data_IF_569158550523
#
_entry.id   IF_569158550523
#
_cell.length_a   1.000
_cell.length_b   1.000
_cell.length_c   1.000
_cell.angle_alpha   90.00
_cell.angle_beta   90.00
_cell.angle_gamma   90.00
#
_symmetry.space_group_name_H-M   'P 1'
#
loop_
_entity.id
_entity.type
_entity.pdbx_description
1 polymer ?
#
# COMPACT_ATOMS: atom_id res chain seq x y z
N UNK A 1 15.49 56.40 -39.68
CA UNK A 1 15.50 54.89 -40.19
C UNK A 1 16.01 53.96 -39.49
N UNK A 2 15.80 53.90 -37.97
CA UNK A 2 15.35 52.56 -37.37
C UNK A 2 16.05 51.28 -38.26
N UNK A 3 17.05 51.06 -36.84
CA UNK A 3 16.73 50.04 -35.85
C UNK A 3 15.91 48.69 -36.49
N UNK A 4 17.07 47.43 -36.22
CA UNK A 4 17.14 46.38 -35.71
C UNK A 4 16.00 45.83 -35.33
N UNK A 5 15.10 45.11 -36.13
CA UNK A 5 13.97 43.88 -35.49
C UNK A 5 14.07 42.79 -36.99
N UNK A 6 14.54 41.89 -36.44
CA UNK A 6 14.56 40.41 -37.28
C UNK A 6 15.57 39.40 -36.73
N UNK A 7 14.80 38.88 -35.09
CA UNK A 7 15.69 37.65 -34.50
C UNK A 7 14.68 37.86 -33.07
N UNK A 8 13.74 36.79 -33.25
CA UNK A 8 13.54 36.13 -31.85
C UNK A 8 12.22 36.97 -31.41
N UNK A 9 10.69 36.48 -31.54
CA UNK A 9 10.49 36.25 -30.01
C UNK A 9 8.63 34.98 -30.45
N UNK A 10 9.09 34.17 -30.03
CA UNK A 10 7.54 32.88 -30.01
C UNK A 10 7.01 33.88 -29.24
N UNK A 11 5.84 33.67 -29.68
CA UNK A 11 4.68 34.03 -28.34
C UNK A 11 4.88 33.05 -27.31
N UNK A 12 5.15 33.18 -26.12
CA UNK A 12 5.85 32.23 -24.85
C UNK A 12 4.47 33.10 -24.18
N UNK A 13 2.66 32.65 -23.82
CA UNK A 13 1.97 33.11 -23.79
C UNK A 13 1.86 32.97 -22.58
N UNK A 14 1.64 33.71 -21.94
CA UNK A 14 2.49 33.99 -20.01
C UNK A 14 1.41 32.56 -19.43
N UNK A 15 0.46 32.44 -19.51
CA UNK A 15 -0.63 31.31 -19.52
C UNK A 15 -0.14 29.94 -19.21
N UNK A 16 0.54 29.17 -19.97
CA UNK A 16 1.62 28.01 -19.94
C UNK A 16 2.66 28.12 -19.13
N UNK A 17 2.98 29.42 -18.38
CA UNK A 17 4.35 29.38 -18.03
C UNK A 17 3.58 29.09 -16.39
N UNK A 18 2.66 29.76 -15.73
CA UNK A 18 2.03 29.59 -14.73
C UNK A 18 1.59 28.25 -14.51
N UNK A 19 0.44 27.94 -15.56
CA UNK A 19 -0.12 26.46 -14.98
C UNK A 19 1.35 25.40 -15.03
N UNK A 20 2.41 25.78 -15.98
CA UNK A 20 3.59 24.77 -15.77
C UNK A 20 4.48 24.81 -14.69
N UNK A 21 3.96 25.79 -14.13
CA UNK A 21 5.12 26.18 -12.73
C UNK A 21 3.99 26.05 -11.29
N UNK A 22 2.93 26.09 -11.26
CA UNK A 22 1.65 25.21 -10.81
C UNK A 22 1.44 23.98 -10.62
N UNK A 23 1.80 23.59 -11.96
CA UNK A 23 1.82 22.42 -12.51
C UNK A 23 3.34 21.47 -11.70
N UNK A 24 4.31 22.71 -11.70
CA UNK A 24 5.41 21.78 -11.41
C UNK A 24 5.71 21.46 -9.72
N UNK A 25 5.00 23.04 -9.02
CA UNK A 25 5.04 23.10 -7.95
C UNK A 25 3.89 22.12 -6.87
N UNK A 26 2.92 21.89 -7.78
CA UNK A 26 2.44 20.38 -7.35
C UNK A 26 2.59 18.85 -7.30
N UNK A 27 3.47 18.83 -9.00
CA UNK A 27 3.78 17.33 -9.16
C UNK A 27 5.09 16.97 -8.28
N UNK A 28 5.77 18.14 -7.52
CA UNK A 28 7.19 17.81 -6.63
C UNK A 28 6.69 17.59 -5.56
N UNK A 29 5.50 17.57 -4.54
CA UNK A 29 5.16 17.56 -3.08
C UNK A 29 4.70 16.26 -3.14
N UNK A 30 3.67 15.35 -4.53
CA UNK A 30 2.88 14.72 -4.24
C UNK A 30 3.86 13.07 -3.94
N UNK A 31 4.92 13.06 -4.72
CA UNK A 31 5.49 11.54 -4.44
C UNK A 31 6.51 11.81 -3.55
N UNK A 32 6.91 12.55 -2.83
CA UNK A 32 7.84 12.84 -1.27
C UNK A 32 6.74 12.78 -0.31
N UNK A 33 5.85 13.50 -0.54
CA UNK A 33 4.61 13.01 0.61
C UNK A 33 4.60 11.58 1.08
N UNK A 34 4.11 10.60 0.03
CA UNK A 34 4.04 9.23 -0.18
C UNK A 34 5.18 8.62 0.36
N UNK A 35 6.53 8.92 -0.03
CA UNK A 35 7.73 8.38 0.66
C UNK A 35 8.11 8.76 2.14
N UNK A 36 7.94 10.15 2.71
CA UNK A 36 7.64 10.36 4.16
C UNK A 36 6.39 9.86 4.77
N UNK A 37 4.90 9.70 4.13
CA UNK A 37 4.65 8.72 4.57
C UNK A 37 4.68 7.56 4.89
N UNK A 38 5.62 6.80 3.85
CA UNK A 38 5.77 5.83 3.71
C UNK A 38 6.94 5.01 5.19
N UNK A 39 7.66 6.12 5.19
CA UNK A 39 8.95 6.36 5.88
C UNK A 39 8.59 6.28 7.25
N UNK A 40 7.29 6.66 7.83
CA UNK A 40 6.66 7.66 8.97
C UNK A 40 6.27 6.22 9.52
N UNK A 41 5.29 5.46 8.98
CA UNK A 41 4.89 4.19 9.36
C UNK A 41 5.66 2.94 8.71
N UNK A 42 6.89 2.96 8.29
CA UNK A 42 7.69 1.89 8.51
C UNK A 42 8.44 2.02 9.91
N UNK A 43 8.61 3.01 10.36
CA UNK A 43 9.15 3.89 11.88
C UNK A 43 7.93 4.04 12.78
N UNK A 44 6.89 3.81 12.64
CA UNK A 44 6.09 3.68 13.62
C UNK A 44 4.99 2.09 13.67
N UNK A 45 5.66 1.39 13.21
CA UNK A 45 5.26 -0.35 12.46
C UNK A 45 6.33 -0.67 13.31
N UNK A 46 7.51 -0.44 13.03
CA UNK A 46 8.65 -0.70 13.72
C UNK A 46 8.63 -0.84 15.27
N UNK A 47 8.42 0.44 16.15
CA UNK A 47 8.87 0.91 17.36
C UNK A 47 7.47 0.66 17.78
N UNK A 48 6.42 0.36 17.09
CA UNK A 48 5.35 -0.43 17.70
C UNK A 48 5.58 -1.90 17.76
N UNK A 49 6.26 -2.55 17.20
CA UNK A 49 6.73 -3.94 17.37
C UNK A 49 7.85 -3.94 18.46
N UNK A 50 8.79 -2.47 18.35
CA UNK A 50 9.81 -3.00 19.20
C UNK A 50 8.97 -2.81 21.29
N UNK A 51 7.89 -2.00 21.00
CA UNK A 51 7.27 -1.40 22.33
C UNK A 51 6.06 -2.60 22.62
N UNK A 52 5.86 -3.43 21.62
CA UNK A 52 4.64 -4.13 22.36
C UNK A 52 5.64 -5.78 22.34
N UNK A 53 6.44 -5.89 22.09
CA UNK A 53 7.45 -7.25 22.31
C UNK A 53 6.90 -7.53 24.00
N UNK A 54 6.56 -7.09 24.59
CA UNK A 54 6.68 -7.48 26.21
C UNK A 54 4.95 -8.15 26.30
N UNK A 55 3.95 -8.03 25.37
CA UNK A 55 2.01 -7.84 25.46
C UNK A 55 1.94 -9.40 24.83
N UNK A 56 1.21 -10.01 25.64
CA UNK A 56 0.55 -11.38 24.98
C UNK A 56 -0.18 -10.99 23.47
N UNK A 57 -0.38 -9.91 22.99
CA UNK A 57 -1.32 -9.20 22.04
C UNK A 57 -0.27 -9.42 20.76
N UNK A 58 -0.71 -10.29 19.56
CA UNK A 58 -0.29 -10.31 18.27
C UNK A 58 0.12 -8.95 17.65
N UNK A 59 1.23 -8.66 17.25
CA UNK A 59 1.42 -7.18 16.64
C UNK A 59 0.89 -7.13 15.68
N UNK A 60 0.46 -8.12 14.80
CA UNK A 60 -0.35 -7.95 13.43
C UNK A 60 -1.70 -7.15 13.62
N UNK A 61 -1.99 -7.46 15.04
CA UNK A 61 -3.50 -6.93 15.67
C UNK A 61 -3.39 -5.87 15.58
N UNK A 62 -2.18 -5.27 16.97
CA UNK A 62 -2.36 -4.05 16.95
C UNK A 62 -2.16 -2.71 16.08
N UNK A 63 -1.20 -3.40 14.78
CA UNK A 63 -1.21 -2.76 13.07
C UNK A 63 -2.01 -2.42 12.61
N UNK A 64 -2.91 -3.62 12.95
CA UNK A 64 -4.07 -3.30 12.40
C UNK A 64 -4.89 -2.82 12.80
N UNK A 65 -5.34 -2.07 14.23
CA UNK A 65 -6.24 -1.81 14.80
C UNK A 65 -5.32 0.12 14.47
N UNK A 66 -4.34 0.73 14.81
CA UNK A 66 -3.76 1.44 14.58
C UNK A 66 -4.07 2.20 13.41
N UNK A 67 -4.06 1.28 11.79
CA UNK A 67 -4.27 1.11 10.66
C UNK A 67 -5.60 1.94 10.61
N UNK A 68 -6.43 0.93 11.02
CA UNK A 68 -8.11 1.49 11.15
C UNK A 68 -8.46 3.12 11.56
N UNK A 69 -7.54 3.18 13.02
CA UNK A 69 -7.89 4.80 13.41
C UNK A 69 -7.32 5.79 12.94
N UNK A 70 -6.34 5.63 12.22
CA UNK A 70 -5.73 6.43 11.16
C UNK A 70 -6.21 6.39 10.24
N UNK A 71 -6.92 5.53 9.19
CA UNK A 71 -7.50 5.85 8.32
C UNK A 71 -9.37 6.33 8.37
N UNK A 72 -9.69 5.94 9.56
CA UNK A 72 -10.89 6.53 9.72
C UNK A 72 -10.97 7.62 10.28
N UNK A 73 -9.79 8.22 10.84
CA UNK A 73 -9.67 9.86 11.79
C UNK A 73 -9.62 10.65 10.17
N UNK A 74 -9.24 10.43 9.13
CA UNK A 74 -9.26 10.98 7.87
C UNK A 74 -10.47 11.29 7.35
N UNK A 75 -11.58 10.27 7.12
CA UNK A 75 -12.80 10.27 6.70
C UNK A 75 -13.84 11.17 8.04
N UNK A 76 -13.56 11.11 8.77
CA UNK A 76 -14.52 11.53 9.75
C UNK A 76 -13.92 13.47 10.44
N UNK A 77 -12.67 13.97 9.96
CA UNK A 77 -12.47 15.24 10.45
C UNK A 77 -12.56 16.53 9.41
N UNK A 78 -13.83 16.80 8.75
CA UNK A 78 -13.57 18.06 8.07
C UNK A 78 -13.46 19.15 8.26
N UNK A 79 -12.48 19.48 9.13
CA UNK A 79 -10.89 20.03 9.26
C UNK A 79 -9.65 19.68 9.28
N UNK A 80 -9.43 20.16 7.96
CA UNK A 80 -8.18 20.02 7.34
C UNK A 80 -6.68 19.25 8.45
N UNK A 81 -6.80 18.26 8.46
CA UNK A 81 -5.84 17.78 8.89
C UNK A 81 -4.01 17.16 8.00
N UNK A 82 -3.98 18.33 7.00
CA UNK A 82 -3.15 19.02 6.57
C UNK A 82 -2.00 18.35 5.36
N UNK A 83 -1.32 16.91 6.13
CA UNK A 83 -0.95 16.64 5.46
C UNK A 83 -0.63 14.99 5.33
N UNK A 84 -1.02 14.51 6.55
CA UNK A 84 -1.03 13.03 6.79
C UNK A 84 -2.24 12.45 5.96
N UNK A 85 -3.72 13.05 5.97
CA UNK A 85 -4.46 12.58 5.16
C UNK A 85 -4.36 12.67 3.32
N UNK A 86 -3.72 13.54 3.06
CA UNK A 86 -3.14 13.61 2.05
C UNK A 86 -1.74 12.20 1.28
N UNK A 87 -1.14 11.89 2.91
CA UNK A 87 -0.27 10.34 2.54
C UNK A 87 -1.27 9.37 2.31
N UNK A 88 -2.71 9.36 3.06
CA UNK A 88 -2.73 8.28 2.95
C UNK A 88 -3.45 8.28 1.67
N UNK A 89 -4.39 9.13 0.93
CA UNK A 89 -5.35 9.47 -0.07
C UNK A 89 -4.45 9.34 -1.38
N UNK A 90 -2.94 9.47 -1.09
CA UNK A 90 -1.74 9.17 -2.18
C UNK A 90 -1.53 7.48 -1.97
N UNK A 91 -1.28 7.15 -0.96
CA UNK A 91 -1.35 5.79 -0.68
C UNK A 91 -2.25 4.79 -0.89
N UNK A 92 -3.56 4.87 -1.07
CA UNK A 92 -4.38 4.70 -1.96
C UNK A 92 -4.61 4.54 -2.81
N UNK A 93 -4.07 5.41 -3.86
CA UNK A 93 -3.91 5.85 -4.95
C UNK A 93 -2.88 4.60 -5.66
N UNK A 94 -1.73 4.33 -4.79
CA UNK A 94 -0.56 3.57 -5.06
C UNK A 94 -1.12 2.07 -5.44
N UNK A 95 -1.05 1.34 -6.76
CA UNK A 95 -1.48 0.17 -6.99
C UNK A 95 -1.22 -0.89 -5.98
N UNK A 96 -1.95 -1.39 -5.65
CA UNK A 96 -1.17 -2.32 -4.00
C UNK A 96 -0.50 -3.80 -4.67
N UNK A 97 -0.68 -4.20 -6.05
CA UNK A 97 0.39 -4.68 -7.05
C UNK A 97 1.70 -4.54 -7.06
N UNK A 98 1.84 -3.18 -6.71
CA UNK A 98 3.51 -2.61 -6.68
C UNK A 98 3.72 -3.69 -5.07
N UNK A 99 3.42 -3.11 -4.64
CA UNK A 99 3.45 -3.27 -3.20
C UNK A 99 3.69 -4.19 -2.51
N UNK A 100 2.88 -5.59 -3.19
CA UNK A 100 3.22 -6.67 -2.88
C UNK A 100 4.25 -6.88 -3.95
N UNK A 101 4.62 -6.76 -5.20
CA UNK A 101 5.84 -7.11 -6.17
C UNK A 101 6.88 -6.32 -5.10
N UNK A 102 7.40 -5.43 -4.70
CA UNK A 102 8.44 -5.06 -3.86
C UNK A 102 8.95 -5.42 -2.52
N UNK A 103 7.78 -5.86 -1.88
CA UNK A 103 7.72 -6.54 -0.97
C UNK A 103 7.54 -8.43 -0.45
N UNK A 104 7.18 -8.56 -1.43
CA UNK A 104 6.59 -10.31 -1.35
C UNK A 104 8.41 -10.78 -1.54
N UNK A 105 9.32 -10.54 -2.37
CA UNK A 105 10.62 -10.64 -2.49
C UNK A 105 11.36 -10.40 -1.52
N UNK A 106 10.99 -9.34 -1.21
CA UNK A 106 12.08 -8.91 0.16
C UNK A 106 11.80 -9.96 1.34
N UNK A 107 10.54 -10.37 1.43
CA UNK A 107 9.67 -11.00 2.82
C UNK A 107 10.56 -12.18 2.59
N UNK A 108 10.13 -12.74 1.61
CA UNK A 108 10.48 -14.33 1.09
C UNK A 108 11.62 -14.75 1.29
N UNK A 109 12.39 -13.17 0.78
CA UNK A 109 14.23 -13.71 1.00
C UNK A 109 14.78 -13.63 2.32
N UNK A 110 14.16 -12.94 3.38
CA UNK A 110 14.68 -12.34 4.51
C UNK A 110 14.28 -13.65 5.43
N UNK A 111 12.72 -14.45 5.19
CA UNK A 111 12.46 -15.54 6.11
C UNK A 111 12.78 -16.74 5.43
N UNK A 112 12.98 -16.96 4.16
CA UNK A 112 13.98 -18.07 3.34
C UNK A 112 15.49 -17.77 4.10
N UNK A 113 15.78 -16.95 4.08
CA UNK A 113 17.65 -16.68 4.66
C UNK A 113 17.93 -17.33 6.15
N UNK A 114 16.96 -16.55 7.21
CA UNK A 114 17.08 -17.36 8.42
C UNK A 114 16.52 -18.61 8.50
N UNK A 115 16.30 -19.40 7.89
CA UNK A 115 15.99 -21.14 7.61
C UNK A 115 17.16 -21.51 7.87
N UNK A 116 17.15 -22.98 8.39
CA UNK A 116 18.18 -23.80 8.56
C UNK A 116 18.27 -24.55 6.98
N UNK A 117 19.11 -24.42 6.27
CA UNK A 117 19.07 -25.54 4.71
C UNK A 117 19.20 -27.18 5.23
N UNK A 118 19.23 -27.42 6.67
CA UNK A 118 19.23 -29.05 7.02
C UNK A 118 17.91 -29.26 7.34
N UNK A 119 16.77 -28.19 7.97
CA UNK A 119 15.77 -28.20 8.19
C UNK A 119 14.90 -27.91 6.93
N UNK A 120 15.05 -27.39 6.47
CA UNK A 120 14.68 -26.78 4.68
C UNK A 120 14.27 -28.75 4.24
N UNK A 121 14.85 -29.29 4.16
CA UNK A 121 14.84 -30.70 3.23
C UNK A 121 13.84 -31.35 4.44
N UNK A 122 13.99 -31.72 5.67
CA UNK A 122 12.86 -32.42 6.38
C UNK A 122 11.65 -32.15 6.56
N UNK A 123 11.38 -30.46 6.02
CA UNK A 123 10.03 -30.12 6.23
C UNK A 123 9.19 -29.86 4.65
N UNK A 124 10.26 -29.25 3.76
CA UNK A 124 9.39 -29.27 2.49
C UNK A 124 8.90 -30.21 1.69
N UNK A 125 8.69 -31.65 2.27
CA UNK A 125 7.84 -32.40 1.66
C UNK A 125 6.41 -32.62 2.01
N UNK A 126 6.10 -32.02 3.82
CA UNK A 126 4.88 -31.00 4.82
C UNK A 126 4.39 -30.08 3.82
N UNK A 127 5.51 -29.11 4.14
CA UNK A 127 5.14 -28.16 3.34
C UNK A 127 4.92 -27.62 2.08
N UNK A 128 5.02 -28.96 0.77
CA UNK A 128 4.52 -28.87 -0.42
C UNK A 128 3.33 -29.69 -0.67
N UNK A 129 3.01 -30.54 0.10
CA UNK A 129 2.20 -31.14 0.87
C UNK A 129 1.15 -30.46 1.62
N UNK A 130 1.25 -29.19 2.18
CA UNK A 130 0.19 -28.33 3.22
C UNK A 130 0.00 -27.37 1.94
N UNK A 131 0.49 -26.89 1.59
CA UNK A 131 0.40 -26.23 0.46
C UNK A 131 -0.36 -26.78 -1.32
N UNK A 132 0.06 -27.95 -1.69
CA UNK A 132 -0.59 -28.22 -2.13
C UNK A 132 -2.30 -28.83 -1.86
N UNK A 133 -2.12 -29.90 -1.44
CA UNK A 133 -3.65 -30.22 -1.32
C UNK A 133 -4.87 -29.55 -0.34
N UNK A 134 -3.67 -29.09 0.76
CA UNK A 134 -4.13 -27.90 1.94
C UNK A 134 -4.77 -26.76 1.60
N UNK A 135 -4.17 -26.49 0.58
CA UNK A 135 -4.92 -24.91 -0.45
C UNK A 135 -5.87 -25.29 -1.45
N UNK A 136 -6.14 -26.30 -2.21
CA UNK A 136 -7.09 -26.88 -2.73
C UNK A 136 -7.98 -27.26 -2.01
N UNK A 137 -7.64 -28.06 -1.01
CA UNK A 137 -9.24 -27.99 -0.02
C UNK A 137 -9.73 -27.10 0.17
N UNK A 138 -8.84 -25.95 0.38
CA UNK A 138 -9.63 -24.55 1.10
C UNK A 138 -10.22 -24.16 0.32
N UNK A 139 -9.58 -23.86 -0.63
CA UNK A 139 -10.32 -23.02 -1.77
C UNK A 139 -11.82 -23.53 -2.10
N UNK A 140 -12.02 -24.98 -2.37
CA UNK A 140 -12.93 -25.66 -2.98
C UNK A 140 -14.01 -25.23 -1.98
N UNK A 141 -13.99 -25.85 -0.44
CA UNK A 141 -14.45 -25.34 0.55
C UNK A 141 -15.55 -23.71 0.69
N UNK A 142 -14.66 -23.11 0.90
CA UNK A 142 -14.65 -21.54 0.57
C UNK A 142 -15.43 -21.46 -0.77
N UNK A 143 -14.90 -21.59 -1.54
CA UNK A 143 -15.76 -21.26 -2.77
C UNK A 143 -17.11 -22.50 -2.95
N UNK A 144 -17.35 -23.75 -2.63
CA UNK A 144 -18.76 -24.48 -2.56
C UNK A 144 -19.57 -23.83 -1.58
N UNK A 145 -18.99 -23.06 -0.14
CA UNK A 145 -19.28 -22.37 0.95
C UNK A 145 -19.99 -20.92 -0.08
N UNK A 146 -19.50 -20.32 -0.20
CA UNK A 146 -20.26 -18.72 -1.28
C UNK A 146 -21.14 -19.55 -2.30
N UNK A 147 -20.86 -20.27 -3.04
CA UNK A 147 -21.90 -20.74 -4.04
C UNK A 147 -23.34 -20.74 -3.32
N UNK A 148 -23.33 -21.88 -2.30
CA UNK A 148 -24.39 -22.41 -1.25
C UNK A 148 -25.01 -20.93 -0.34
N UNK A 149 -23.80 -20.05 -0.11
CA UNK A 149 -24.59 -18.82 0.91
C UNK A 149 -25.21 -17.46 -0.57
N UNK A 150 -23.97 -17.43 -1.68
CA UNK A 150 -24.72 -16.59 -2.59
C UNK A 150 -26.03 -16.56 -3.69
N UNK A 151 -26.32 -18.44 -3.75
CA UNK A 151 -27.39 -18.85 -3.98
C UNK A 151 -28.64 -18.57 -3.84
N UNK A 152 -29.13 -18.76 -2.35
CA UNK A 152 -30.12 -18.88 -1.76
C UNK A 152 -30.73 -17.17 -1.61
N UNK A 153 -29.41 -15.89 -1.38
CA UNK A 153 -29.56 -14.63 -1.59
C UNK A 153 -30.22 -13.59 -3.08
N UNK A 154 -30.25 -15.09 -4.10
CA UNK A 154 -30.22 -14.41 -5.75
C UNK A 154 -31.86 -15.09 -5.53
N UNK A 155 -32.27 -15.76 -4.88
CA UNK A 155 -33.83 -16.29 -5.14
C UNK A 155 -34.73 -15.49 -4.09
N UNK A 156 -34.07 -14.69 -3.12
CA UNK A 156 -34.88 -13.64 -2.14
C UNK A 156 -34.86 -12.46 -2.85
N UNK A 157 -34.37 -12.20 -3.66
CA UNK A 157 -34.23 -10.78 -4.80
C UNK A 157 -35.49 -10.76 -6.04
N UNK A 158 -35.95 -11.67 -6.06
CA UNK A 158 -37.45 -12.03 -7.28
C UNK A 158 -38.40 -11.96 -6.66
#
# INVERSE_FOLDING_TARGET
MTSITDAALPYFSPEKTSLSLSYSAESGSRPVDAVIFAGVSLVLGTACRQLFNGTRVPYTVVLLVIGIVLGSLEYGTNHNLGKMGHGIRIWNDINPGLLLAVFLPALLFESSFSMDVHQIKRCLGQMVLLAGPGVLISTFWIGSLLKCVVLPAAHFSI
#
